data_IF_756632364220
#
_entry.id   IF_756632364220
#
_cell.length_a   1.000
_cell.length_b   1.000
_cell.length_c   1.000
_cell.angle_alpha   90.00
_cell.angle_beta   90.00
_cell.angle_gamma   90.00
#
_symmetry.space_group_name_H-M   'P 1'
#
loop_
_entity.id
_entity.type
_entity.pdbx_description
1 polymer ?
#
# COMPACT_ATOMS: atom_id res chain seq x y z
N UNK A 1 -38.92 14.89 -3.41
CA UNK A 1 -38.19 15.02 -4.63
C UNK A 1 -36.44 14.61 -4.08
N UNK A 2 -36.41 15.35 -2.83
CA UNK A 2 -34.83 15.02 -2.12
C UNK A 2 -34.61 13.83 -2.14
N UNK A 3 -35.32 13.03 -1.75
CA UNK A 3 -34.49 11.87 -1.40
C UNK A 3 -34.13 10.99 -2.73
N UNK A 4 -34.90 11.41 -3.48
CA UNK A 4 -34.51 10.65 -5.32
C UNK A 4 -33.22 11.19 -5.24
N UNK A 5 -32.88 12.11 -4.94
CA UNK A 5 -31.44 12.95 -5.30
C UNK A 5 -29.99 12.58 -4.38
N UNK A 6 -30.79 11.72 -2.82
CA UNK A 6 -29.73 11.21 -1.94
C UNK A 6 -29.49 9.98 -2.21
N UNK A 7 -30.45 9.52 -2.76
CA UNK A 7 -30.39 7.92 -3.85
C UNK A 7 -29.48 8.41 -4.71
N UNK A 8 -29.47 8.91 -5.99
CA UNK A 8 -28.66 9.50 -6.71
C UNK A 8 -27.09 9.85 -6.78
N UNK A 9 -26.84 10.46 -5.57
CA UNK A 9 -25.67 10.56 -5.12
C UNK A 9 -24.83 9.69 -4.41
N UNK A 10 -25.62 8.33 -3.77
CA UNK A 10 -25.28 6.95 -2.80
C UNK A 10 -24.92 6.33 -4.12
N UNK A 11 -25.01 5.95 -5.20
CA UNK A 11 -24.77 5.22 -5.93
C UNK A 11 -23.88 4.43 -6.08
N UNK A 12 -22.59 4.65 -5.55
CA UNK A 12 -21.56 4.05 -4.94
C UNK A 12 -20.68 4.58 -3.64
N UNK A 13 -21.66 4.63 -2.70
CA UNK A 13 -21.29 4.96 -1.10
C UNK A 13 -20.88 3.55 -0.78
N UNK A 14 -21.09 2.27 -1.26
CA UNK A 14 -20.60 1.35 -0.59
C UNK A 14 -18.99 0.94 -1.53
N UNK A 15 -18.80 1.33 -2.43
CA UNK A 15 -17.41 1.10 -3.43
C UNK A 15 -16.83 1.80 -2.76
N UNK A 16 -17.12 3.41 -2.46
CA UNK A 16 -16.18 4.01 -1.80
C UNK A 16 -16.29 4.06 -0.52
N UNK A 17 -16.69 3.48 0.35
CA UNK A 17 -16.46 2.98 1.78
C UNK A 17 -15.96 1.92 1.95
N UNK A 18 -16.04 1.00 0.91
CA UNK A 18 -14.76 -0.14 0.51
C UNK A 18 -13.30 0.44 0.19
N UNK A 19 -13.35 0.87 -0.57
CA UNK A 19 -12.11 1.29 -1.00
C UNK A 19 -11.72 2.71 -0.27
N UNK A 20 -12.38 3.07 0.50
CA UNK A 20 -11.66 4.17 1.67
C UNK A 20 -10.93 3.01 2.70
N UNK A 21 -11.75 1.91 3.11
CA UNK A 21 -11.08 1.42 4.23
C UNK A 21 -9.90 0.47 3.98
N UNK A 22 -9.67 0.45 2.40
CA UNK A 22 -8.70 -0.57 1.66
C UNK A 22 -7.39 0.61 1.82
N UNK A 23 -7.68 2.10 1.49
CA UNK A 23 -6.66 2.32 1.53
C UNK A 23 -6.10 2.74 2.77
N UNK A 24 -6.60 3.00 3.94
CA UNK A 24 -6.69 3.47 5.19
C UNK A 24 -5.56 2.15 5.41
N UNK A 25 -6.04 0.85 5.02
CA UNK A 25 -4.89 -0.05 5.30
C UNK A 25 -4.04 -0.26 4.70
N UNK A 26 -3.50 0.61 3.27
CA UNK A 26 -2.41 0.87 3.26
C UNK A 26 -1.41 1.70 3.69
N UNK A 27 -2.03 2.73 4.44
CA UNK A 27 -1.45 3.55 5.31
C UNK A 27 -0.94 2.72 6.63
N UNK A 28 -1.90 2.34 7.20
CA UNK A 28 -1.21 1.56 8.01
C UNK A 28 -0.07 1.10 8.10
N UNK A 29 -0.21 -0.22 7.22
CA UNK A 29 0.52 -1.21 6.47
C UNK A 29 2.21 -0.82 6.25
N UNK A 30 2.19 0.40 5.59
CA UNK A 30 3.19 1.09 4.84
C UNK A 30 3.93 2.04 6.17
N UNK A 31 3.60 2.36 6.98
CA UNK A 31 4.02 2.94 8.13
C UNK A 31 4.22 1.87 9.23
N UNK A 32 3.94 0.71 8.77
CA UNK A 32 4.81 -0.37 9.99
C UNK A 32 5.94 -0.49 9.48
N UNK A 33 5.91 -0.85 8.17
CA UNK A 33 7.03 -1.88 7.20
C UNK A 33 8.34 -0.28 7.18
N UNK A 34 7.64 0.99 7.58
CA UNK A 34 8.78 1.52 7.48
C UNK A 34 9.32 1.61 9.20
N UNK A 35 8.35 1.17 10.12
CA UNK A 35 8.98 0.96 11.30
C UNK A 35 9.48 0.08 11.62
N UNK A 36 9.29 -1.11 10.92
CA UNK A 36 9.71 -2.23 11.50
C UNK A 36 11.77 -2.24 10.10
N UNK A 37 11.76 -1.72 9.48
CA UNK A 37 13.12 -1.34 8.85
C UNK A 37 13.84 -0.55 9.90
N UNK A 38 13.44 0.49 10.36
CA UNK A 38 13.95 1.29 11.41
C UNK A 38 14.21 0.65 12.75
N UNK A 39 13.18 -0.14 12.95
CA UNK A 39 13.99 -1.06 14.47
C UNK A 39 14.60 -2.43 13.95
N UNK A 40 14.94 -2.45 12.80
CA UNK A 40 15.97 -3.39 12.51
C UNK A 40 16.92 -2.50 11.74
N UNK A 41 17.49 -1.68 12.50
CA UNK A 41 18.63 -0.44 11.57
C UNK A 41 18.91 -0.70 10.36
N UNK A 42 18.48 -0.89 9.68
CA UNK A 42 18.60 -1.11 8.35
C UNK A 42 18.21 0.11 7.56
N UNK A 43 18.60 0.95 7.56
CA UNK A 43 18.53 2.36 7.51
C UNK A 43 18.41 3.06 6.05
N UNK A 44 19.10 2.26 5.01
CA UNK A 44 19.41 2.17 3.82
C UNK A 44 17.79 1.70 3.07
N UNK A 45 17.34 0.54 3.75
CA UNK A 45 16.06 0.40 3.06
C UNK A 45 14.90 1.08 3.89
N UNK A 46 15.15 1.32 5.14
CA UNK A 46 14.03 2.42 6.05
C UNK A 46 13.87 3.79 4.71
N UNK A 47 14.88 4.25 4.01
CA UNK A 47 15.07 5.23 3.48
C UNK A 47 14.09 5.46 1.87
N UNK A 48 14.63 4.28 1.79
CA UNK A 48 14.12 3.85 0.31
C UNK A 48 12.11 3.41 0.60
N UNK A 49 11.64 3.38 1.92
CA UNK A 49 10.69 2.63 2.27
C UNK A 49 9.70 3.43 2.71
N UNK A 50 10.90 5.06 3.44
CA UNK A 50 10.09 5.79 3.21
C UNK A 50 9.43 6.93 1.93
N UNK A 51 11.07 7.01 1.04
CA UNK A 51 10.47 7.55 -0.27
C UNK A 51 9.11 6.72 -0.75
N UNK A 52 9.48 5.60 -1.36
CA UNK A 52 8.65 4.57 -1.37
C UNK A 52 6.98 4.96 -1.29
N UNK A 53 6.96 5.05 0.30
CA UNK A 53 5.78 5.30 0.59
C UNK A 53 4.85 6.25 0.29
N UNK A 54 6.20 7.60 0.55
CA UNK A 54 5.69 9.25 -0.15
C UNK A 54 5.50 9.10 -1.49
N UNK A 55 5.53 8.23 -2.34
CA UNK A 55 5.37 8.18 -3.48
C UNK A 55 3.97 7.74 -3.61
N UNK A 56 3.85 6.44 -2.84
CA UNK A 56 2.52 5.59 -3.18
C UNK A 56 1.26 6.56 -2.74
N UNK A 57 1.46 7.03 -1.44
CA UNK A 57 0.53 8.39 -0.90
C UNK A 57 0.09 9.50 -1.92
N UNK A 58 0.91 10.17 -2.83
CA UNK A 58 1.06 11.06 -3.72
C UNK A 58 0.19 10.28 -5.37
N UNK A 59 0.42 9.08 -5.57
CA UNK A 59 -0.22 7.90 -6.43
C UNK A 59 -2.05 7.84 -5.73
N UNK A 60 -1.74 7.58 -4.28
CA UNK A 60 -3.04 7.46 -3.65
C UNK A 60 -4.18 8.88 -3.66
N UNK A 61 -3.32 10.18 -3.62
CA UNK A 61 -4.43 11.28 -3.50
C UNK A 61 -4.69 11.45 -4.73
N UNK A 62 -3.52 11.48 -6.18
CA UNK A 62 -4.66 11.55 -7.29
C UNK A 62 -5.25 10.40 -7.35
N UNK A 63 -5.52 8.75 -7.26
CA UNK A 63 -6.31 8.21 -7.65
C UNK A 63 -7.57 8.55 -6.65
N UNK A 64 -7.60 9.07 -5.41
CA UNK A 64 -8.99 9.76 -4.38
C UNK A 64 -9.65 11.18 -5.59
N UNK A 65 -8.94 11.73 -6.17
CA UNK A 65 -8.97 13.16 -7.53
C UNK A 65 -9.83 12.34 -8.36
N UNK A 66 -10.27 10.72 -8.57
CA UNK A 66 -10.92 10.27 -9.66
C UNK A 66 -10.17 10.23 -11.04
N UNK A 67 -9.04 10.27 -10.86
CA UNK A 67 -8.33 10.15 -11.85
C UNK A 67 -7.68 8.53 -12.37
N UNK A 68 -8.51 8.35 -13.73
CA UNK A 68 -8.06 7.10 -14.04
C UNK A 68 -6.62 6.10 -14.09
N UNK A 69 -5.85 7.11 -14.29
CA UNK A 69 -4.25 7.12 -14.55
C UNK A 69 -3.83 6.43 -13.19
N UNK A 70 -4.05 6.87 -12.47
CA UNK A 70 -3.71 7.09 -10.95
C UNK A 70 -4.01 5.42 -10.15
N UNK A 71 -5.25 4.59 -10.81
CA UNK A 71 -5.45 3.41 -10.37
C UNK A 71 -4.27 2.48 -11.11
N UNK A 72 -3.73 2.72 -12.38
CA UNK A 72 -2.82 1.78 -12.63
C UNK A 72 -1.29 2.40 -12.55
N UNK A 73 -1.24 3.60 -11.73
CA UNK A 73 -0.08 4.05 -11.32
C UNK A 73 0.22 3.27 -9.47
N UNK A 74 -1.12 2.91 -8.69
CA UNK A 74 -1.13 2.62 -7.91
C UNK A 74 -1.19 1.07 -7.78
N UNK A 75 -1.69 0.43 -8.69
CA UNK A 75 -1.35 -0.68 -9.45
C UNK A 75 0.15 -1.65 -9.13
N UNK A 76 0.92 -0.70 -10.03
CA UNK A 76 1.97 -0.34 -10.69
C UNK A 76 3.05 -0.43 -9.08
N UNK A 77 2.52 0.89 -8.72
CA UNK A 77 3.25 0.85 -7.38
C UNK A 77 3.52 -0.58 -6.41
N UNK A 78 1.95 -0.99 -6.22
CA UNK A 78 2.01 -2.08 -5.28
C UNK A 78 3.11 -3.08 -5.79
N UNK A 79 2.91 -3.53 -7.15
CA UNK A 79 3.74 -4.66 -7.58
C UNK A 79 5.09 -4.31 -7.96
N UNK A 80 5.25 -2.55 -7.37
CA UNK A 80 7.06 -2.54 -7.64
C UNK A 80 7.63 -2.83 -5.73
N UNK A 81 6.82 -2.51 -4.97
CA UNK A 81 6.71 -2.61 -3.50
C UNK A 81 6.91 -4.36 -3.26
N UNK A 82 6.03 -5.13 -4.08
CA UNK A 82 6.53 -6.39 -3.54
C UNK A 82 7.32 -7.29 -4.30
N UNK A 83 7.71 -6.46 -5.36
CA UNK A 83 9.13 -7.01 -6.49
C UNK A 83 10.12 -6.27 -5.39
N UNK A 84 10.24 -5.41 -4.99
CA UNK A 84 11.11 -5.01 -3.79
C UNK A 84 11.29 -5.81 -2.93
N UNK A 85 10.22 -6.21 -2.13
CA UNK A 85 10.33 -7.14 -1.10
C UNK A 85 11.22 -8.32 -1.20
N UNK A 86 10.67 -8.92 -2.36
CA UNK A 86 11.11 -10.38 -3.25
C UNK A 86 12.42 -10.07 -3.26
N UNK A 87 13.03 -8.72 -3.91
CA UNK A 87 14.64 -8.87 -4.10
C UNK A 87 15.45 -8.80 -3.14
N UNK A 88 14.66 -7.69 -2.08
CA UNK A 88 15.15 -7.49 -0.56
C UNK A 88 15.97 -8.98 -0.17
N UNK A 89 14.72 -10.11 0.30
CA UNK A 89 14.81 -11.39 1.04
C UNK A 89 15.67 -12.39 0.07
N UNK A 90 15.52 -12.29 -1.39
CA UNK A 90 16.96 -13.28 -2.17
C UNK A 90 18.08 -12.86 -2.11
N UNK A 91 18.67 -11.49 -2.27
CA UNK A 91 20.23 -10.48 -2.70
C UNK A 91 20.53 -9.93 -1.98
N UNK A 92 19.46 -9.17 -0.78
CA UNK A 92 19.63 -8.38 0.42
C UNK A 92 20.71 -8.94 1.47
N UNK A 93 19.36 -9.73 1.80
CA UNK A 93 18.89 -10.25 3.31
C UNK A 93 20.18 -11.17 4.11
N UNK A 94 21.10 -12.47 2.79
CA UNK A 94 21.55 -13.05 2.92
C UNK A 94 23.19 -12.50 3.60
N UNK A 95 23.37 -11.24 2.55
CA UNK A 95 24.35 -10.55 2.46
C UNK A 95 24.39 -9.97 4.13
N UNK A 96 22.90 -9.72 5.14
CA UNK A 96 23.37 -8.39 6.06
C UNK A 96 23.98 -9.29 7.23
N UNK A 97 25.24 -8.94 7.63
CA UNK A 97 25.17 -9.10 9.32
C UNK A 97 24.60 -8.56 10.45
N UNK A 98 23.99 -9.81 11.50
CA UNK A 98 22.98 -9.45 12.11
C UNK A 98 24.09 -8.19 13.08
N UNK A 99 23.19 -6.99 13.63
CA UNK A 99 23.73 -6.22 14.54
C UNK A 99 23.72 -6.80 15.45
N UNK A 100 24.70 -6.12 16.47
CA UNK A 100 24.71 -6.68 17.88
C UNK A 100 24.13 -6.52 19.26
N UNK A 101 23.28 -5.96 19.15
CA UNK A 101 21.80 -5.04 19.51
C UNK A 101 21.16 -5.11 19.11
N UNK A 102 19.78 -6.00 17.73
CA UNK A 102 18.72 -5.77 16.98
C UNK A 102 18.10 -6.07 18.33
N UNK A 103 16.63 -4.55 18.47
CA UNK A 103 15.82 -5.13 19.38
C UNK A 103 14.65 -6.29 19.06
N UNK A 104 14.75 -6.49 17.43
CA UNK A 104 13.88 -7.97 17.39
C UNK A 104 15.09 -8.41 16.91
N UNK A 105 14.65 -9.89 16.55
CA UNK A 105 15.82 -10.82 16.20
C UNK A 105 15.85 -11.02 14.77
N UNK A 106 16.56 -10.87 13.83
CA UNK A 106 17.12 -10.66 12.56
C UNK A 106 16.20 -12.09 11.91
N UNK A 107 15.70 -13.08 12.14
CA UNK A 107 15.41 -14.16 11.91
C UNK A 107 13.37 -13.79 11.33
N UNK A 108 13.05 -12.99 11.79
CA UNK A 108 11.79 -12.17 11.84
C UNK A 108 11.56 -11.44 10.40
N UNK A 109 12.75 -10.85 9.86
CA UNK A 109 12.43 -10.09 8.88
C UNK A 109 12.61 -10.83 7.73
N UNK A 110 12.24 -11.81 6.91
CA UNK A 110 12.23 -12.94 5.43
C UNK A 110 10.85 -12.87 5.98
N UNK A 111 10.30 -13.34 7.25
CA UNK A 111 8.58 -13.21 7.32
C UNK A 111 7.94 -12.28 6.63
N UNK A 112 7.96 -10.85 7.54
CA UNK A 112 7.28 -9.83 7.73
C UNK A 112 7.33 -9.19 6.11
N UNK A 113 8.77 -9.16 5.74
CA UNK A 113 8.48 -8.63 4.70
C UNK A 113 8.19 -9.25 3.42
N UNK A 114 8.20 -11.01 3.68
CA UNK A 114 7.31 -11.94 2.87
C UNK A 114 5.91 -11.49 2.61
N UNK A 115 5.25 -11.29 4.26
CA UNK A 115 4.07 -11.07 4.26
C UNK A 115 3.74 -9.68 3.46
N UNK A 116 4.33 -8.75 3.68
CA UNK A 116 4.41 -7.40 3.74
C UNK A 116 4.18 -7.47 1.32
N UNK A 117 5.21 -8.00 1.05
CA UNK A 117 5.10 -8.19 -0.36
C UNK A 117 4.15 -9.18 -1.11
N UNK A 118 3.64 -9.82 -0.02
CA UNK A 118 2.08 -11.12 -0.34
C UNK A 118 0.75 -9.94 -0.63
N UNK A 119 1.10 -8.73 0.68
CA UNK A 119 -0.39 -8.20 0.90
C UNK A 119 -0.36 -6.83 -0.65
N UNK A 120 0.99 -6.68 -0.54
CA UNK A 120 1.36 -5.82 -1.69
C UNK A 120 0.76 -6.64 -2.96
N UNK A 121 1.19 -7.72 -3.28
CA UNK A 121 0.70 -8.57 -4.26
C UNK A 121 -0.70 -8.18 -4.61
N UNK A 122 -1.45 -9.03 -3.67
CA UNK A 122 -2.86 -8.87 -3.31
C UNK A 122 -3.33 -7.95 -3.74
N UNK A 123 -2.86 -6.69 -2.95
CA UNK A 123 -3.52 -5.48 -3.50
C UNK A 123 -3.22 -4.96 -4.82
N UNK A 124 -2.16 -5.13 -4.95
CA UNK A 124 -1.99 -4.72 -6.75
C UNK A 124 -3.11 -5.70 -7.65
N UNK A 125 -3.32 -7.02 -7.60
CA UNK A 125 -4.35 -7.38 -8.07
C UNK A 125 -5.86 -7.35 -7.82
N UNK A 126 -6.45 -6.46 -6.41
CA UNK A 126 -7.07 -6.48 -5.96
C UNK A 126 -7.69 -4.93 -6.75
N UNK A 127 -6.49 -4.19 -6.90
CA UNK A 127 -6.88 -2.63 -7.27
C UNK A 127 -6.97 -3.09 -8.67
N UNK A 128 -6.15 -3.62 -9.72
CA UNK A 128 -6.87 -3.87 -11.16
C UNK A 128 -8.19 -4.65 -11.53
N UNK A 129 -8.32 -6.08 -10.79
CA UNK A 129 -9.26 -6.79 -10.74
C UNK A 129 -10.65 -6.17 -10.20
N UNK A 130 -11.12 -5.44 -9.28
CA UNK A 130 -12.02 -5.42 -8.51
C UNK A 130 -12.74 -3.87 -9.15
N UNK A 131 -14.14 -4.47 -9.79
CA UNK A 131 -14.61 -3.06 -10.45
C UNK A 131 -15.18 -2.49 -8.82
N UNK A 132 -15.02 -2.36 -7.83
CA UNK A 132 -15.51 -1.93 -6.76
C UNK A 132 -14.88 -0.34 -6.49
N UNK A 133 -13.31 -1.28 -6.45
CA UNK A 133 -12.25 -0.10 -6.65
C UNK A 133 -12.35 0.89 -7.99
N UNK A 134 -12.34 0.29 -9.13
CA UNK A 134 -12.80 1.06 -10.57
C UNK A 134 -13.93 1.79 -10.31
N UNK A 135 -15.02 1.52 -9.80
CA UNK A 135 -15.87 2.41 -9.54
C UNK A 135 -16.09 3.49 -8.49
N UNK A 136 -15.24 3.83 -7.74
CA UNK A 136 -14.76 4.58 -6.37
C UNK A 136 -13.85 5.70 -7.32
N UNK A 137 -12.90 4.94 -8.09
CA UNK A 137 -11.34 5.59 -8.96
C UNK A 137 -12.32 6.20 -9.64
N UNK A 138 -13.67 6.45 -10.24
CA UNK A 138 -14.16 7.36 -11.36
C UNK A 138 -15.39 8.17 -10.68
N UNK A 139 -15.40 7.83 -9.79
CA UNK A 139 -16.53 8.83 -8.58
C UNK A 139 -15.72 9.91 -8.15
N UNK A 140 -14.23 9.36 -7.64
CA UNK A 140 -13.63 10.18 -6.61
C UNK A 140 -14.27 10.27 -5.41
N UNK A 141 -12.79 10.10 -3.95
CA UNK A 141 -13.77 10.38 -2.90
C UNK A 141 -12.48 10.99 -2.25
N UNK A 142 -13.12 11.25 -0.68
CA UNK A 142 -12.27 11.91 0.54
C UNK A 142 -12.37 10.55 1.20
N UNK A 143 -11.06 10.37 2.09
CA UNK A 143 -10.79 9.21 3.59
C UNK A 143 -11.36 9.90 4.37
N UNK A 144 -12.23 11.03 4.64
CA UNK A 144 -13.07 11.34 5.67
C UNK A 144 -14.51 11.68 5.22
#
# INVERSE_FOLDING_TARGET
MLDVQRYRGAIHLEEIQFTRKWMWLHMILGALMITMFLFHEIFRWFAGAVVWYAISLLVMYGFMNGRRLFKWLLALAYLAGAGAGVFFINRVFPGIQPPRGALIPQAVIPIWVGLGSLAYAVSALFVLCSSRIGKAAKTGFTLW
#
